data_IF_996709338362
#
_entry.id   IF_996709338362
#
_cell.length_a   1.000
_cell.length_b   1.000
_cell.length_c   1.000
_cell.angle_alpha   90.00
_cell.angle_beta   90.00
_cell.angle_gamma   90.00
#
_symmetry.space_group_name_H-M   'P 1'
#
loop_
_entity.id
_entity.type
_entity.pdbx_description
1 polymer ?
#
# COMPACT_ATOMS: atom_id res chain seq x y z
N UNK A 1 -3.55 -18.05 11.86
CA UNK A 1 -3.04 -17.18 10.72
C UNK A 1 -1.92 -16.16 11.10
N UNK A 2 -0.66 -16.56 11.01
CA UNK A 2 0.04 -15.49 11.03
C UNK A 2 0.42 -14.58 10.24
N UNK A 3 0.49 -13.11 10.78
CA UNK A 3 0.11 -11.57 10.35
C UNK A 3 1.53 -11.56 9.41
N UNK A 4 1.16 -10.66 8.42
CA UNK A 4 2.47 -10.44 7.18
C UNK A 4 3.37 -9.68 8.11
N UNK A 5 4.48 -9.47 9.09
CA UNK A 5 5.25 -8.82 9.22
C UNK A 5 5.76 -7.65 8.48
N UNK A 6 5.81 -7.97 7.13
CA UNK A 6 6.47 -6.80 6.04
C UNK A 6 5.32 -5.92 5.88
N UNK A 7 4.08 -6.34 5.83
CA UNK A 7 2.95 -5.34 5.48
C UNK A 7 3.11 -4.54 6.22
N UNK A 8 2.53 -5.03 7.85
CA UNK A 8 2.45 -4.21 8.97
C UNK A 8 4.01 -2.72 9.04
N UNK A 9 5.15 -3.35 8.67
CA UNK A 9 6.85 -2.43 8.50
C UNK A 9 5.88 -1.30 7.37
N UNK A 10 5.51 -2.11 6.21
CA UNK A 10 5.47 -1.09 5.29
C UNK A 10 3.91 0.12 5.09
N UNK A 11 3.06 -0.43 5.66
CA UNK A 11 2.34 0.27 6.29
C UNK A 11 2.50 1.39 7.72
N UNK A 12 3.12 1.13 8.40
CA UNK A 12 4.07 2.55 9.37
C UNK A 12 4.81 3.22 8.90
N UNK A 13 5.65 2.78 7.59
CA UNK A 13 6.86 3.54 6.58
C UNK A 13 5.56 4.16 5.94
N UNK A 14 4.51 3.99 5.37
CA UNK A 14 3.62 5.13 4.55
C UNK A 14 3.08 6.21 5.75
N UNK A 15 2.66 5.65 6.79
CA UNK A 15 1.92 6.72 7.30
C UNK A 15 2.91 7.65 8.23
N UNK A 16 4.58 7.03 8.12
CA UNK A 16 5.47 7.87 8.82
C UNK A 16 6.30 9.07 7.60
N UNK A 17 5.97 8.13 6.24
CA UNK A 17 5.95 9.41 5.29
C UNK A 17 5.31 10.22 5.06
N UNK A 18 3.70 9.96 5.19
CA UNK A 18 2.62 10.90 5.45
C UNK A 18 2.40 11.88 6.90
N UNK A 19 3.38 11.63 7.86
CA UNK A 19 3.25 12.54 8.86
C UNK A 19 4.68 13.30 8.34
N UNK A 20 5.91 12.71 7.95
CA UNK A 20 6.64 14.18 7.34
C UNK A 20 6.10 15.01 6.10
N UNK A 21 5.62 14.44 5.60
CA UNK A 21 4.67 15.43 4.59
C UNK A 21 4.13 16.21 5.28
N UNK A 22 3.43 15.75 5.99
CA UNK A 22 2.49 17.35 6.80
C UNK A 22 3.31 18.07 7.58
N UNK A 23 4.32 17.86 8.29
CA UNK A 23 5.48 18.68 9.08
C UNK A 23 6.11 19.77 7.88
N UNK A 24 5.87 18.66 6.50
CA UNK A 24 7.11 19.51 5.63
C UNK A 24 6.01 20.80 4.80
N UNK A 25 6.37 21.76 4.89
CA UNK A 25 5.52 23.03 4.66
C UNK A 25 5.38 23.00 3.37
N UNK A 26 6.08 22.30 2.21
CA UNK A 26 6.34 22.74 0.79
C UNK A 26 5.11 21.80 0.33
N UNK A 27 4.97 20.66 1.22
CA UNK A 27 4.41 19.75 0.34
C UNK A 27 2.99 19.00 1.11
N UNK A 28 2.52 19.02 1.92
CA UNK A 28 1.67 18.86 2.78
C UNK A 28 0.32 18.41 1.85
N UNK A 29 -0.04 18.48 0.76
CA UNK A 29 -0.90 18.02 -0.14
C UNK A 29 -0.58 16.86 -0.40
N UNK A 30 0.49 15.99 -0.69
CA UNK A 30 0.91 15.01 -0.76
C UNK A 30 1.14 14.03 0.16
N UNK A 31 1.13 14.67 1.34
CA UNK A 31 0.69 13.40 2.74
C UNK A 31 -0.49 12.90 2.86
N UNK A 32 -2.00 13.45 2.18
CA UNK A 32 -2.59 12.89 1.49
C UNK A 32 -2.87 11.82 0.65
N UNK A 33 -1.89 12.01 -0.24
CA UNK A 33 -1.90 10.78 -1.10
C UNK A 33 -0.97 9.41 -0.84
N UNK A 34 0.26 9.65 0.35
CA UNK A 34 0.51 8.52 0.87
C UNK A 34 -0.43 8.20 2.35
N UNK A 35 -1.53 9.10 2.70
CA UNK A 35 -2.42 8.46 3.17
C UNK A 35 -3.55 7.34 2.48
N UNK A 36 -3.68 7.93 1.81
CA UNK A 36 -4.59 7.37 0.58
C UNK A 36 -4.15 6.53 0.18
N UNK A 37 -2.65 5.73 0.10
CA UNK A 37 -2.03 4.68 -0.34
C UNK A 37 -2.36 3.70 1.20
N UNK A 38 -1.67 3.96 1.56
CA UNK A 38 -1.57 3.33 3.34
C UNK A 38 -3.12 2.31 3.53
N UNK A 39 -3.79 3.49 3.49
CA UNK A 39 -5.33 2.93 3.55
C UNK A 39 -6.29 2.29 2.12
N UNK A 40 -5.69 2.34 1.12
CA UNK A 40 -5.84 1.25 0.12
C UNK A 40 -4.88 0.12 0.09
N UNK A 41 -3.42 0.04 0.80
CA UNK A 41 -2.79 -0.86 0.69
C UNK A 41 -3.37 -1.90 2.15
N UNK A 42 -4.02 -1.00 3.56
CA UNK A 42 -4.43 -2.15 4.79
C UNK A 42 -6.43 -2.40 3.85
N UNK A 43 -6.78 -1.88 3.03
CA UNK A 43 -8.02 -2.35 2.69
C UNK A 43 -7.85 -3.89 1.72
N UNK A 44 -6.68 -3.58 0.89
CA UNK A 44 -6.15 -4.60 0.06
C UNK A 44 -6.10 -6.23 1.02
N UNK A 45 -5.16 -5.72 1.86
CA UNK A 45 -4.29 -6.24 3.22
C UNK A 45 -5.95 -7.28 3.57
N UNK A 46 -6.58 -6.77 4.31
CA UNK A 46 -7.93 -6.93 5.32
C UNK A 46 -8.87 -7.86 4.06
N UNK A 47 -8.95 -7.34 3.16
CA UNK A 47 -10.11 -8.26 1.82
C UNK A 47 -9.39 -9.68 1.80
N UNK A 48 -7.86 -9.57 1.17
CA UNK A 48 -7.84 -10.63 1.63
C UNK A 48 -7.29 -11.61 2.42
N UNK A 49 -7.20 -11.13 3.64
CA UNK A 49 -6.96 -12.18 4.74
C UNK A 49 -8.66 -12.14 5.04
N UNK A 50 -9.82 -11.98 4.90
CA UNK A 50 -10.85 -11.80 5.41
C UNK A 50 -11.01 -13.11 4.43
N UNK A 51 -11.24 -13.16 3.03
CA UNK A 51 -10.90 -14.37 1.95
C UNK A 51 -10.26 -15.30 2.75
N UNK A 52 -9.43 -15.13 2.94
CA UNK A 52 -8.50 -16.58 3.49
C UNK A 52 -8.94 -17.24 4.56
N UNK A 53 -9.36 -16.32 5.52
CA UNK A 53 -10.11 -16.81 6.73
C UNK A 53 -11.45 -17.46 6.07
N UNK A 54 -12.00 -17.40 4.90
CA UNK A 54 -13.27 -17.82 4.10
C UNK A 54 -13.15 -19.20 3.89
N UNK A 55 -11.75 -19.01 3.13
CA UNK A 55 -11.28 -20.50 2.91
C UNK A 55 -10.60 -22.07 4.24
N UNK A 56 -10.30 -21.35 4.86
CA UNK A 56 -9.85 -22.10 5.78
C UNK A 56 -11.14 -21.95 6.53
N UNK A 57 -11.76 -21.89 7.23
CA UNK A 57 -12.81 -21.65 8.03
C UNK A 57 -14.20 -22.59 7.62
N UNK A 58 -14.19 -23.21 6.17
CA UNK A 58 -15.02 -23.09 5.53
C UNK A 58 -16.57 -22.59 5.60
N UNK A 59 -16.61 -21.37 4.71
CA UNK A 59 -17.81 -20.82 4.64
C UNK A 59 -18.66 -21.54 4.65
N UNK A 60 -19.78 -20.83 5.24
CA UNK A 60 -20.94 -21.59 4.42
C UNK A 60 -21.59 -21.25 3.12
N UNK A 61 -21.30 -20.48 2.17
CA UNK A 61 -21.30 -20.52 1.03
C UNK A 61 -20.65 -21.45 0.22
N UNK A 62 -19.02 -22.12 0.79
CA UNK A 62 -18.55 -23.35 0.46
C UNK A 62 -19.32 -24.83 0.76
N UNK A 63 -20.06 -24.53 1.72
CA UNK A 63 -20.85 -25.82 2.65
C UNK A 63 -22.28 -25.77 1.34
N UNK A 64 -22.82 -24.68 1.21
CA UNK A 64 -23.59 -24.63 -0.23
C UNK A 64 -23.67 -25.31 -1.28
N UNK A 65 -22.06 -24.73 -1.89
CA UNK A 65 -21.37 -25.53 -3.22
C UNK A 65 -21.52 -26.50 -3.15
N UNK A 66 -20.88 -26.97 -2.00
CA UNK A 66 -20.62 -28.80 -1.73
C UNK A 66 -22.08 -29.28 -1.44
N UNK A 67 -22.91 -29.06 -1.30
CA UNK A 67 -24.57 -29.77 -1.22
C UNK A 67 -25.49 -29.38 -2.83
N UNK A 68 -25.07 -28.47 -3.46
CA UNK A 68 -25.12 -28.67 -5.27
C UNK A 68 -24.84 -29.10 -5.72
N UNK A 69 -23.31 -28.94 -6.15
CA UNK A 69 -22.70 -29.70 -7.18
C UNK A 69 -21.25 -30.70 -6.48
N UNK A 70 -21.76 -31.09 -5.28
CA UNK A 70 -20.70 -31.96 -4.20
C UNK A 70 -19.41 -31.70 -4.15
N UNK A 71 -18.44 -32.62 -3.70
CA UNK A 71 -16.91 -32.08 -3.56
C UNK A 71 -16.33 -31.28 -5.00
N UNK A 72 -16.95 -31.51 -6.10
CA UNK A 72 -16.25 -30.88 -7.51
C UNK A 72 -16.59 -29.15 -7.03
N UNK A 73 -18.20 -29.11 -7.03
CA UNK A 73 -18.39 -27.91 -6.88
C UNK A 73 -17.64 -27.09 -5.70
N UNK A 74 -16.91 -27.72 -4.50
CA UNK A 74 -16.63 -26.93 -3.59
C UNK A 74 -15.24 -26.37 -3.88
N UNK A 75 -14.43 -27.46 -4.93
CA UNK A 75 -13.46 -27.19 -5.15
C UNK A 75 -13.00 -26.18 -6.48
N UNK A 76 -14.09 -25.91 -6.99
CA UNK A 76 -13.88 -25.10 -8.22
C UNK A 76 -14.20 -23.57 -7.62
N UNK A 77 -15.18 -23.49 -6.22
CA UNK A 77 -15.19 -21.99 -5.81
C UNK A 77 -14.24 -22.09 -4.67
N UNK A 78 -13.15 -22.77 -3.77
CA UNK A 78 -12.15 -22.79 -3.31
C UNK A 78 -11.02 -22.12 -4.12
N UNK A 79 -10.87 -22.84 -5.72
CA UNK A 79 -9.78 -22.32 -6.52
C UNK A 79 -10.08 -20.96 -7.11
N UNK A 80 -11.28 -20.54 -7.56
CA UNK A 80 -11.74 -19.08 -7.88
C UNK A 80 -11.36 -18.27 -7.06
N UNK A 81 -11.69 -18.23 -5.20
CA UNK A 81 -11.08 -17.71 -4.04
C UNK A 81 -9.90 -17.62 -4.23
N UNK A 82 -8.89 -18.77 -4.44
CA UNK A 82 -7.17 -18.72 -4.55
C UNK A 82 -6.82 -18.22 -5.26
N UNK A 83 -7.13 -18.04 -6.74
CA UNK A 83 -7.15 -17.05 -7.86
C UNK A 83 -7.08 -15.84 -7.82
N UNK A 84 -8.34 -15.16 -7.30
CA UNK A 84 -8.79 -14.05 -7.14
C UNK A 84 -7.84 -13.22 -6.36
N UNK A 85 -8.01 -13.48 -5.22
CA UNK A 85 -6.33 -13.53 -3.88
C UNK A 85 -5.43 -13.07 -4.66
N UNK A 86 -4.78 -14.34 -5.24
CA UNK A 86 -3.60 -14.19 -5.69
C UNK A 86 -3.62 -13.34 -6.94
N UNK A 87 -4.11 -12.84 -7.88
CA UNK A 87 -4.05 -11.60 -8.92
C UNK A 87 -4.76 -10.60 -8.03
N UNK A 88 -4.98 -10.20 -6.89
CA UNK A 88 -5.23 -8.98 -6.19
C UNK A 88 -4.23 -9.15 -5.25
N UNK A 89 -3.35 -10.24 -4.88
CA UNK A 89 -1.61 -9.89 -4.00
C UNK A 89 -1.03 -9.43 -4.90
N UNK A 90 -0.78 -9.86 -6.37
CA UNK A 90 0.17 -9.46 -6.87
C UNK A 90 -0.36 -8.07 -8.18
N UNK A 91 -1.55 -7.71 -8.02
CA UNK A 91 -1.62 -6.46 -9.28
C UNK A 91 -2.32 -5.47 -7.93
N UNK A 92 -2.90 -5.72 -7.02
CA UNK A 92 -3.13 -4.78 -5.84
C UNK A 92 -1.66 -4.33 -5.44
N UNK A 93 -1.24 -5.32 -4.49
CA UNK A 93 -0.07 -4.50 -3.25
C UNK A 93 0.90 -3.98 -4.64
N UNK A 94 1.23 -4.77 -6.25
CA UNK A 94 1.99 -3.91 -7.51
C UNK A 94 1.63 -2.98 -7.34
N UNK A 95 0.24 -2.54 -7.67
CA UNK A 95 0.19 -0.96 -8.12
C UNK A 95 0.35 -0.41 -7.25
N UNK A 96 -0.13 -0.54 -5.54
CA UNK A 96 0.45 0.33 -4.29
C UNK A 96 1.49 0.82 -4.49
N UNK A 97 2.66 -0.27 -4.72
CA UNK A 97 4.27 -0.07 -4.84
C UNK A 97 4.66 0.45 -5.98
N UNK A 98 3.68 0.70 -6.96
CA UNK A 98 4.35 1.44 -7.95
C UNK A 98 3.87 3.02 -7.80
N UNK A 99 1.87 3.21 -7.33
CA UNK A 99 2.38 4.50 -7.10
C UNK A 99 2.91 5.03 -5.85
N UNK A 100 3.07 4.37 -4.93
CA UNK A 100 3.85 4.94 -3.69
C UNK A 100 5.29 5.52 -4.43
N UNK A 101 5.74 4.88 -5.46
CA UNK A 101 7.40 5.18 -5.83
C UNK A 101 6.87 6.61 -6.61
N UNK A 102 5.36 6.85 -7.83
CA UNK A 102 5.26 8.23 -8.13
C UNK A 102 5.11 9.25 -7.50
N UNK A 103 4.38 8.85 -6.11
CA UNK A 103 4.37 9.91 -5.38
C UNK A 103 5.43 10.39 -4.63
N UNK A 104 6.41 9.69 -4.53
CA UNK A 104 7.84 10.05 -3.97
C UNK A 104 8.49 10.90 -5.17
N UNK A 105 8.25 10.70 -6.14
CA UNK A 105 8.72 11.51 -7.27
C UNK A 105 7.94 12.60 -7.57
N UNK A 106 7.14 12.80 -7.67
CA UNK A 106 6.01 14.09 -7.47
C UNK A 106 6.57 14.26 -6.45
N UNK A 107 6.72 14.25 -5.01
CA UNK A 107 7.09 14.82 -3.73
C UNK A 107 8.23 15.67 -4.72
N UNK A 108 9.37 15.05 -4.60
CA UNK A 108 10.82 15.86 -5.36
C UNK A 108 10.69 16.56 -6.09
N UNK A 109 10.00 16.31 -6.85
CA UNK A 109 9.76 17.20 -8.81
C UNK A 109 9.01 18.70 -7.85
N UNK A 110 7.95 18.56 -7.22
CA UNK A 110 7.31 19.59 -6.19
C UNK A 110 8.37 20.66 -5.20
N UNK A 111 8.40 19.51 -5.03
CA UNK A 111 9.49 20.33 -3.76
C UNK A 111 10.62 21.16 -4.40
N UNK A 112 11.17 20.74 -5.70
CA UNK A 112 12.61 21.27 -5.87
C UNK A 112 11.67 22.64 -6.82
N UNK A 113 10.67 22.32 -7.57
CA UNK A 113 9.78 23.70 -8.38
C UNK A 113 9.05 24.66 -7.45
N UNK A 114 8.68 24.04 -6.41
CA UNK A 114 7.90 25.56 -5.33
C UNK A 114 9.47 25.98 -4.92
N UNK A 115 10.49 25.00 -5.07
CA UNK A 115 12.33 26.15 -4.16
C UNK A 115 12.65 26.38 -5.52
N UNK A 116 12.22 27.09 -6.80
CA UNK A 116 12.71 27.78 -7.88
C UNK A 116 12.93 28.90 -7.55
N UNK A 117 13.86 29.78 -7.15
CA UNK A 117 13.96 31.24 -6.76
C UNK A 117 12.80 32.41 -8.36
N UNK A 118 12.95 32.16 -9.36
CA UNK A 118 12.45 32.74 -10.40
C UNK A 118 11.06 32.04 -10.65
N UNK A 119 10.97 31.36 -10.24
CA UNK A 119 9.13 31.02 -10.50
C UNK A 119 8.61 30.19 -9.51
N UNK A 120 9.07 30.08 -7.99
CA UNK A 120 8.52 29.11 -7.17
C UNK A 120 7.82 29.93 -6.14
N UNK A 121 8.28 31.47 -5.72
CA UNK A 121 7.38 32.25 -5.22
C UNK A 121 6.09 32.45 -5.34
N UNK A 122 6.05 33.33 -7.11
CA UNK A 122 4.09 33.05 -7.61
C UNK A 122 3.10 31.63 -7.99
N UNK A 123 3.68 30.55 -7.97
CA UNK A 123 3.01 29.81 -8.48
C UNK A 123 2.15 28.77 -6.98
N UNK A 124 3.32 28.36 -5.92
CA UNK A 124 2.65 28.22 -4.86
C UNK A 124 2.52 29.02 -3.45
N UNK A 125 1.33 28.46 -2.66
CA UNK A 125 0.97 29.43 -1.82
C UNK A 125 1.87 29.70 -0.63
N UNK A 126 1.93 30.75 0.24
CA UNK A 126 2.87 31.44 0.74
C UNK A 126 3.35 30.65 2.13
N UNK A 127 3.56 29.57 1.77
CA UNK A 127 4.34 28.68 2.46
C UNK A 127 5.70 29.15 3.27
N UNK A 128 5.61 29.43 4.71
CA UNK A 128 6.71 29.88 5.15
C UNK A 128 7.78 29.19 4.99
N UNK A 129 8.81 29.66 4.95
CA UNK A 129 10.42 29.05 4.17
C UNK A 129 10.87 28.08 5.90
N UNK A 130 10.93 27.15 5.77
CA UNK A 130 11.69 26.25 6.44
C UNK A 130 13.11 26.16 5.97
N UNK A 131 14.05 26.52 6.71
CA UNK A 131 15.54 26.54 5.95
C UNK A 131 15.16 25.36 4.89
N UNK A 132 15.70 25.27 4.17
CA UNK A 132 16.28 24.73 3.07
C UNK A 132 16.30 23.34 3.04
N UNK A 133 17.43 23.10 3.85
CA UNK A 133 17.97 21.43 3.86
C UNK A 133 17.05 21.19 5.17
N UNK A 134 16.34 21.65 5.53
CA UNK A 134 15.46 20.74 6.35
C UNK A 134 14.36 20.56 5.68
N UNK A 135 13.31 21.14 4.45
CA UNK A 135 12.50 20.62 4.06
C UNK A 135 13.06 19.59 2.77
N UNK A 136 14.44 19.58 2.55
CA UNK A 136 15.37 18.69 1.63
C UNK A 136 15.51 17.41 2.88
N UNK A 137 16.11 17.43 3.69
CA UNK A 137 16.14 16.28 4.62
C UNK A 137 15.06 15.31 5.06
N UNK A 138 13.34 16.09 4.99
CA UNK A 138 12.29 15.90 5.68
C UNK A 138 11.77 14.97 4.13
N UNK A 139 11.91 15.22 3.09
CA UNK A 139 11.85 14.81 1.43
C UNK A 139 12.45 13.90 1.49
N UNK A 140 13.87 13.96 1.74
CA UNK A 140 14.72 12.80 1.65
C UNK A 140 14.42 11.43 2.10
N UNK A 141 14.09 11.58 3.75
CA UNK A 141 13.43 10.56 4.54
C UNK A 141 12.32 9.93 4.32
N UNK A 142 10.83 10.54 3.86
CA UNK A 142 10.21 10.36 3.49
C UNK A 142 10.34 9.94 2.00
N UNK A 143 11.22 9.52 1.35
CA UNK A 143 11.21 9.34 -0.11
C UNK A 143 11.86 7.91 0.16
N UNK A 144 12.79 8.03 1.21
CA UNK A 144 13.54 6.73 1.65
C UNK A 144 12.43 5.72 2.76
N UNK A 145 11.60 6.21 3.01
CA UNK A 145 10.04 5.31 3.80
C UNK A 145 9.58 4.95 2.72
N UNK A 146 9.01 5.72 1.66
CA UNK A 146 8.20 5.36 0.32
C UNK A 146 8.76 4.40 -0.34
N UNK A 147 9.67 4.40 -0.63
CA UNK A 147 10.68 3.07 -1.34
C UNK A 147 10.87 1.83 -0.90
N UNK A 148 11.15 2.00 0.83
CA UNK A 148 11.44 0.96 1.26
C UNK A 148 9.70 0.25 1.55
N UNK A 149 8.89 1.23 1.88
CA UNK A 149 7.56 0.80 1.75
C UNK A 149 7.13 -0.06 0.75
N UNK A 150 7.56 0.47 -0.56
CA UNK A 150 6.59 -0.31 -1.72
C UNK A 150 7.68 -1.68 -2.05
N UNK A 151 8.83 -1.60 -1.68
CA UNK A 151 9.24 -3.08 -1.49
C UNK A 151 8.98 -3.96 -0.48
N UNK A 152 8.31 -3.44 0.37
CA UNK A 152 7.91 -4.55 1.41
C UNK A 152 6.31 -4.61 0.94
N UNK A 153 6.06 -3.84 0.38
CA UNK A 153 4.32 -4.07 0.11
C UNK A 153 4.64 -5.35 -0.82
N UNK A 154 5.78 -5.62 -1.74
CA UNK A 154 5.95 -6.61 -2.93
C UNK A 154 6.22 -7.36 -2.28
N UNK A 155 6.71 -7.49 -1.09
CA UNK A 155 7.06 -9.31 -0.21
C UNK A 155 6.17 -9.40 0.64
N UNK A 156 5.25 -8.66 0.67
CA UNK A 156 4.14 -8.79 1.31
C UNK A 156 2.87 -9.38 0.69
N UNK A 157 2.58 -9.30 -0.39
CA UNK A 157 1.98 -9.53 -1.39
C UNK A 157 2.77 -10.99 -1.84
N UNK A 158 3.90 -11.33 -1.82
CA UNK A 158 4.43 -12.69 -1.61
C UNK A 158 4.49 -13.53 -0.27
N UNK A 159 4.35 -13.26 0.72
CA UNK A 159 3.79 -13.62 2.16
C UNK A 159 2.46 -14.22 2.25
N UNK A 160 1.35 -13.59 1.34
CA UNK A 160 0.15 -13.58 1.25
C UNK A 160 0.09 -14.96 0.33
N UNK A 161 0.59 -15.03 -1.04
CA UNK A 161 0.07 -15.80 -1.79
C UNK A 161 1.16 -17.39 -0.71
N UNK A 162 2.19 -17.64 -0.22
CA UNK A 162 2.64 -18.40 0.95
C UNK A 162 1.59 -19.13 1.56
N UNK A 163 0.55 -17.88 2.26
CA UNK A 163 -0.53 -18.55 2.74
C UNK A 163 -1.33 -18.81 2.10
N UNK A 164 -1.56 -18.67 0.89
CA UNK A 164 -2.58 -19.44 0.23
C UNK A 164 -2.50 -20.88 -0.14
N UNK A 165 -0.79 -21.26 -0.35
CA UNK A 165 -0.72 -22.47 -0.56
C UNK A 165 -0.59 -23.18 0.33
N UNK A 166 -0.53 -22.67 1.91
CA UNK A 166 -0.45 -23.71 3.13
C UNK A 166 -1.99 -24.04 3.25
N UNK A 167 -3.30 -23.32 2.75
CA UNK A 167 -4.41 -23.70 3.01
C UNK A 167 -5.05 -24.75 2.44
N UNK A 168 -5.35 -26.01 3.71
CA UNK A 168 -6.53 -27.10 2.34
C UNK A 168 -7.13 -26.55 1.57
#
# INVERSE_FOLDING_TARGET
MRESRNFWIAFALLCGAAALDVANPCVGVLALLHLALALAALLGYRTMRRRARTLRDGSPALSRERELGGAEGERLAREKIRRTVSVMSRTYLGFCSILTICVAVATCLLTMLGLDPVHGGATMLPVQLAPLDAALDLWALSAVMSVAAAVLLTVAGGDVRRWLHSLP
#
